data_IF_174445790182
#
_entry.id   IF_174445790182
#
_cell.length_a   1.000
_cell.length_b   1.000
_cell.length_c   1.000
_cell.angle_alpha   90.00
_cell.angle_beta   90.00
_cell.angle_gamma   90.00
#
_symmetry.space_group_name_H-M   'P 1'
#
loop_
_entity.id
_entity.type
_entity.pdbx_description
1 polymer ?
#
# COMPACT_ATOMS: atom_id res chain seq x y z
N UNK A 1 7.49 -4.78 -2.12
CA UNK A 1 5.86 -4.38 -1.35
C UNK A 1 6.75 -5.07 -0.62
N UNK A 2 7.26 -5.76 0.19
CA UNK A 2 8.13 -6.36 1.84
C UNK A 2 8.34 -5.77 3.11
N UNK A 3 9.11 -4.23 2.16
CA UNK A 3 9.79 -3.64 2.91
C UNK A 3 8.41 -2.58 3.26
N UNK A 4 7.25 -2.66 2.59
CA UNK A 4 6.19 -1.61 3.45
C UNK A 4 5.09 -2.12 4.41
N UNK A 5 5.58 -3.63 4.73
CA UNK A 5 5.02 -4.26 6.03
C UNK A 5 5.87 -3.40 7.27
N UNK A 6 7.13 -3.29 6.66
CA UNK A 6 8.10 -3.20 8.23
C UNK A 6 7.87 -1.64 8.48
N UNK A 7 7.53 -0.58 7.60
CA UNK A 7 7.20 0.30 7.98
C UNK A 7 6.39 0.80 8.44
N UNK A 8 5.60 0.48 8.44
CA UNK A 8 4.10 0.57 8.92
C UNK A 8 3.65 0.08 10.73
N UNK A 9 4.57 -0.63 11.09
CA UNK A 9 4.75 -1.53 12.78
C UNK A 9 4.63 0.28 13.57
N UNK A 10 5.60 1.10 13.37
CA UNK A 10 5.44 2.46 13.82
C UNK A 10 3.77 3.01 14.05
N UNK A 11 3.01 3.11 12.57
CA UNK A 11 1.64 3.52 12.24
C UNK A 11 0.93 2.55 13.41
N UNK A 12 0.82 1.41 13.71
CA UNK A 12 0.18 1.08 14.29
C UNK A 12 -0.01 1.04 15.66
N UNK A 13 1.09 1.20 16.34
CA UNK A 13 1.65 1.50 17.56
C UNK A 13 1.64 3.31 18.15
N UNK A 14 1.27 3.73 17.05
CA UNK A 14 1.02 5.32 17.15
C UNK A 14 -0.91 5.50 17.22
N UNK A 15 -1.53 4.50 16.50
CA UNK A 15 -3.00 4.49 16.43
C UNK A 15 -3.34 4.12 17.97
N UNK A 16 -2.71 2.89 18.25
CA UNK A 16 -3.23 2.27 19.78
C UNK A 16 -2.96 3.71 20.98
N UNK A 17 -1.76 3.86 20.80
CA UNK A 17 -1.60 4.99 21.64
C UNK A 17 -2.26 6.45 21.81
N UNK A 18 -2.75 6.41 20.45
CA UNK A 18 -3.38 7.62 20.45
C UNK A 18 -5.52 7.28 20.93
N UNK A 19 -5.39 6.07 20.36
CA UNK A 19 -6.64 5.24 21.06
C UNK A 19 -6.75 5.63 22.55
N UNK A 20 -5.22 4.75 22.82
CA UNK A 20 -5.43 4.79 24.62
C UNK A 20 -6.02 6.35 25.85
N UNK A 21 -4.98 7.45 24.48
CA UNK A 21 -5.04 8.44 25.59
C UNK A 21 -6.57 9.42 25.21
N UNK A 22 -7.13 9.01 23.94
CA UNK A 22 -8.26 9.43 23.86
C UNK A 22 -9.42 8.85 24.81
N UNK A 23 -9.22 7.93 25.25
CA UNK A 23 -10.67 7.05 25.80
C UNK A 23 -9.79 7.05 27.49
N UNK A 24 -8.82 7.56 27.62
CA UNK A 24 -8.07 7.61 29.29
C UNK A 24 -8.22 6.04 29.80
N UNK A 25 -7.52 5.40 29.05
CA UNK A 25 -7.76 3.73 29.46
C UNK A 25 -6.05 3.49 29.76
N UNK A 26 -6.20 3.44 31.27
CA UNK A 26 -5.13 2.93 32.34
C UNK A 26 -5.03 1.67 31.97
N UNK A 27 -3.68 1.79 31.12
CA UNK A 27 -3.02 0.60 30.44
C UNK A 27 -1.73 0.11 31.85
N UNK A 28 -1.11 0.99 32.83
CA UNK A 28 -0.57 0.42 33.68
C UNK A 28 -1.22 -0.06 35.24
N UNK A 29 -2.30 -0.72 35.30
CA UNK A 29 -2.96 -1.00 36.28
C UNK A 29 -3.04 -2.54 36.31
N UNK A 30 -3.90 -3.74 37.34
CA UNK A 30 -4.01 -4.71 36.95
C UNK A 30 -5.14 -5.24 36.50
N UNK A 31 -6.38 -4.51 35.96
CA UNK A 31 -6.98 -4.99 35.12
C UNK A 31 -6.32 -5.17 34.08
N UNK A 32 -7.26 -6.17 33.21
CA UNK A 32 -7.13 -6.06 31.69
C UNK A 32 -7.48 -5.16 30.94
N UNK A 33 -7.18 -4.30 29.96
CA UNK A 33 -7.86 -3.31 29.11
C UNK A 33 -8.12 -4.44 27.98
N UNK A 34 -9.16 -4.39 27.36
CA UNK A 34 -9.52 -4.70 26.02
C UNK A 34 -9.47 -3.71 24.89
N UNK A 35 -8.85 -3.71 23.69
CA UNK A 35 -8.49 -2.61 22.79
C UNK A 35 -9.29 -3.37 21.39
N UNK A 36 -9.71 -2.32 20.39
CA UNK A 36 -10.45 -2.54 19.26
C UNK A 36 -9.46 -3.59 18.72
N UNK A 37 -10.24 -4.32 17.91
CA UNK A 37 -9.89 -5.45 17.03
C UNK A 37 -9.26 -4.59 15.61
N UNK A 38 -7.85 -5.12 15.22
CA UNK A 38 -7.08 -4.16 14.26
C UNK A 38 -7.40 -4.95 13.35
N UNK A 39 -7.68 -3.80 12.58
CA UNK A 39 -7.63 -4.19 10.54
C UNK A 39 -7.04 -3.49 9.46
N UNK A 40 -5.91 -4.20 9.06
CA UNK A 40 -5.08 -3.21 8.60
C UNK A 40 -4.62 -3.63 7.14
N UNK A 41 -5.23 -2.70 6.04
CA UNK A 41 -5.74 -2.62 5.02
C UNK A 41 -4.59 -1.73 4.10
N UNK A 42 -4.17 -2.20 3.13
CA UNK A 42 -3.01 -1.25 2.21
C UNK A 42 -3.46 -1.68 0.60
N UNK A 43 -3.73 -0.04 0.13
CA UNK A 43 -3.88 -0.35 -1.44
C UNK A 43 -2.91 -0.51 -2.08
N UNK A 44 -2.88 -1.49 -3.15
CA UNK A 44 -2.16 -1.13 -4.21
C UNK A 44 -2.36 -0.69 -5.35
N UNK A 45 -1.38 -0.21 -6.02
CA UNK A 45 -1.39 0.99 -6.76
C UNK A 45 -0.01 1.14 -8.12
N UNK A 46 0.36 -0.40 -8.09
CA UNK A 46 1.82 0.26 -8.63
C UNK A 46 1.77 -0.44 -10.21
N UNK A 47 2.58 -1.23 -11.08
CA UNK A 47 2.69 -1.39 -12.05
C UNK A 47 3.00 -2.37 -11.98
N UNK A 48 3.82 -3.61 -11.26
CA UNK A 48 3.67 -5.15 -11.41
C UNK A 48 1.99 -5.74 -11.19
N UNK A 49 1.91 -6.63 -12.06
CA UNK A 49 1.02 -7.60 -12.14
C UNK A 49 0.44 -8.20 -10.65
N UNK A 50 -0.13 -7.70 -9.39
CA UNK A 50 -0.67 -8.39 -8.41
C UNK A 50 -2.07 -8.74 -8.28
N UNK A 51 -2.38 -9.67 -7.85
CA UNK A 51 -4.18 -10.35 -7.82
C UNK A 51 -4.66 -9.24 -7.10
N UNK A 52 -5.95 -9.38 -7.25
CA UNK A 52 -7.03 -8.00 -6.53
C UNK A 52 -6.68 -8.52 -5.37
N UNK A 53 -6.88 -9.52 -4.00
CA UNK A 53 -6.43 -9.39 -2.88
C UNK A 53 -4.93 -10.31 -3.19
N UNK A 54 -4.50 -10.00 -1.77
CA UNK A 54 -3.62 -11.03 -0.98
C UNK A 54 -2.91 -10.71 0.41
N UNK A 55 -3.15 -11.45 0.79
CA UNK A 55 -2.67 -11.49 2.72
C UNK A 55 -1.03 -11.31 2.82
N UNK A 56 -0.74 -10.18 2.97
CA UNK A 56 0.89 -10.11 3.31
C UNK A 56 0.94 -10.02 4.92
N UNK A 57 2.10 -10.89 4.96
CA UNK A 57 2.76 -11.15 6.54
C UNK A 57 3.98 -10.70 6.82
N UNK A 58 4.37 -10.14 8.19
CA UNK A 58 5.44 -9.61 8.66
C UNK A 58 6.53 -11.03 8.54
N UNK A 59 6.16 -11.55 8.91
CA UNK A 59 7.46 -12.83 8.92
C UNK A 59 7.86 -13.08 7.80
N UNK A 60 7.64 -12.99 6.90
CA UNK A 60 7.56 -13.40 5.41
C UNK A 60 9.10 -12.33 4.90
N UNK A 61 9.36 -11.45 5.91
CA UNK A 61 10.68 -10.45 5.69
C UNK A 61 11.72 -10.56 6.88
N UNK A 62 10.81 -11.87 8.00
CA UNK A 62 12.39 -12.16 8.75
C UNK A 62 13.30 -12.86 8.49
N UNK A 63 14.59 -12.57 8.99
CA UNK A 63 15.54 -13.73 8.29
C UNK A 63 15.65 -14.87 9.25
N UNK A 64 15.64 -16.12 8.79
CA UNK A 64 16.24 -17.26 9.40
C UNK A 64 17.07 -17.73 10.25
N UNK A 65 17.43 -17.72 10.94
CA UNK A 65 19.14 -18.53 11.61
C UNK A 65 18.88 -19.90 10.94
N UNK A 66 20.18 -19.97 10.45
CA UNK A 66 20.79 -21.21 9.95
C UNK A 66 20.94 -22.18 10.70
N UNK A 67 21.16 -23.65 10.35
CA UNK A 67 21.22 -24.91 11.54
C UNK A 67 22.10 -24.65 12.13
N UNK A 68 23.80 -24.40 11.64
CA UNK A 68 24.93 -24.15 12.32
C UNK A 68 25.09 -22.86 13.19
N UNK A 69 23.85 -22.00 13.37
CA UNK A 69 24.46 -20.88 13.94
C UNK A 69 23.46 -20.50 15.41
N UNK A 70 22.33 -21.56 15.36
CA UNK A 70 21.29 -22.10 16.54
C UNK A 70 22.46 -21.82 17.46
N UNK A 71 22.43 -20.95 18.66
CA UNK A 71 23.21 -20.87 20.03
C UNK A 71 23.09 -22.14 20.87
N UNK A 72 24.26 -23.03 21.19
CA UNK A 72 24.27 -24.45 21.77
C UNK A 72 23.33 -24.38 22.74
N UNK A 73 22.65 -25.62 22.44
CA UNK A 73 21.57 -26.47 22.84
C UNK A 73 19.79 -25.69 22.83
N UNK A 74 19.30 -25.17 21.81
CA UNK A 74 18.27 -24.35 21.13
C UNK A 74 17.76 -24.95 19.80
N UNK A 75 17.04 -25.81 19.85
CA UNK A 75 16.13 -26.20 18.85
C UNK A 75 15.82 -25.08 17.54
N UNK A 76 16.41 -25.38 15.87
CA UNK A 76 16.32 -24.71 15.11
C UNK A 76 15.39 -23.68 14.66
N UNK A 77 13.97 -24.56 15.12
CA UNK A 77 12.70 -24.40 14.91
C UNK A 77 12.56 -23.08 16.34
N UNK A 78 12.89 -23.39 17.32
CA UNK A 78 12.87 -22.67 18.48
C UNK A 78 13.53 -21.17 18.30
N UNK A 79 14.37 -21.46 17.69
CA UNK A 79 15.20 -20.57 17.10
C UNK A 79 15.05 -19.06 16.25
N UNK A 80 13.95 -19.96 15.50
CA UNK A 80 13.01 -19.00 14.62
C UNK A 80 11.89 -18.94 14.90
N UNK A 81 11.26 -19.18 15.35
CA UNK A 81 9.84 -19.13 16.44
C UNK A 81 9.48 -17.61 16.57
N UNK A 82 8.99 -16.69 15.72
CA UNK A 82 8.53 -15.34 16.14
C UNK A 82 7.34 -15.31 17.19
N UNK A 83 7.28 -14.40 18.15
CA UNK A 83 5.84 -13.62 18.66
C UNK A 83 5.40 -13.30 18.34
N UNK A 84 5.62 -12.42 17.73
CA UNK A 84 4.72 -11.31 16.96
C UNK A 84 4.41 -11.60 15.36
N UNK A 85 3.24 -11.54 14.71
CA UNK A 85 2.48 -11.84 13.79
C UNK A 85 1.83 -10.45 13.43
N UNK A 86 2.22 -9.71 11.94
CA UNK A 86 1.48 -8.71 11.72
C UNK A 86 1.43 -9.36 10.16
N UNK A 87 -0.82 -9.34 9.94
CA UNK A 87 -0.78 -9.29 8.72
C UNK A 87 -1.76 -8.33 7.61
N UNK A 88 -1.67 -8.33 6.98
CA UNK A 88 -1.93 -7.26 6.06
C UNK A 88 -2.68 -7.55 4.77
N UNK A 89 -4.30 -6.81 4.73
CA UNK A 89 -4.85 -7.10 3.61
C UNK A 89 -4.22 -5.68 2.51
N UNK A 90 -3.42 -6.57 1.59
CA UNK A 90 -3.45 -5.73 0.10
C UNK A 90 -4.75 -5.71 -0.57
N UNK A 91 -4.91 -4.77 -1.27
CA UNK A 91 -5.99 -4.66 -2.13
C UNK A 91 -5.44 -3.86 -3.47
N UNK A 92 -5.29 -4.35 -4.38
CA UNK A 92 -5.19 -3.88 -5.39
C UNK A 92 -5.90 -3.40 -6.26
N UNK A 93 -6.12 -1.20 -6.19
CA UNK A 93 -6.85 -0.55 -6.73
C UNK A 93 -6.72 -0.11 -8.19
N UNK A 94 -6.00 -0.64 -8.92
CA UNK A 94 -5.86 -0.13 -10.52
C UNK A 94 -6.85 -0.55 -10.84
N UNK A 95 -7.26 0.54 -12.23
CA UNK A 95 -8.10 0.19 -12.74
C UNK A 95 -8.64 -0.62 -13.22
N UNK A 96 -10.14 -1.38 -12.79
CA UNK A 96 -10.56 -2.92 -13.02
C UNK A 96 -9.75 -4.17 -12.29
N UNK A 97 -9.51 -3.64 -10.91
CA UNK A 97 -9.99 -4.27 -10.31
C UNK A 97 -10.75 -3.97 -8.97
N UNK A 98 -10.76 -4.96 -8.02
CA UNK A 98 -11.86 -5.41 -6.65
C UNK A 98 -13.13 -4.24 -7.09
N UNK A 99 -13.89 -5.01 -8.01
CA UNK A 99 -14.52 -3.97 -8.82
C UNK A 99 -16.00 -3.79 -7.77
N UNK A 100 -16.29 -4.43 -6.58
CA UNK A 100 -17.24 -4.36 -5.59
C UNK A 100 -16.48 -3.17 -4.33
N UNK A 101 -15.22 -3.12 -4.08
CA UNK A 101 -14.86 -1.74 -3.63
C UNK A 101 -15.11 -0.30 -4.22
N UNK A 102 -14.59 -0.34 -5.43
CA UNK A 102 -14.86 0.54 -6.47
C UNK A 102 -16.15 1.07 -6.62
N UNK A 103 -17.39 0.05 -6.55
CA UNK A 103 -18.50 0.41 -6.74
C UNK A 103 -19.15 1.01 -5.15
N UNK A 104 -18.37 0.46 -4.59
CA UNK A 104 -18.80 1.43 -2.93
C UNK A 104 -18.00 2.73 -2.85
N UNK A 105 -16.91 3.06 -3.43
CA UNK A 105 -16.38 4.12 -2.76
C UNK A 105 -15.90 4.67 -4.70
N UNK A 106 -16.88 5.63 -4.92
CA UNK A 106 -16.66 6.56 -5.97
C UNK A 106 -15.25 7.24 -6.57
N UNK A 107 -14.81 7.84 -5.12
CA UNK A 107 -13.60 8.58 -4.95
C UNK A 107 -12.08 7.63 -5.55
N UNK A 108 -12.27 6.50 -4.93
CA UNK A 108 -11.25 5.41 -5.24
C UNK A 108 -11.82 4.73 -6.78
N UNK A 109 -12.75 4.78 -7.40
CA UNK A 109 -12.96 4.66 -8.44
C UNK A 109 -12.26 5.36 -9.74
N UNK A 110 -13.04 6.72 -9.33
CA UNK A 110 -12.02 7.93 -10.16
C UNK A 110 -11.06 8.06 -10.10
N UNK A 111 -10.02 7.99 -8.62
CA UNK A 111 -8.57 8.20 -8.77
C UNK A 111 -8.00 6.73 -9.59
N UNK A 112 -8.29 5.70 -9.38
CA UNK A 112 -8.07 4.55 -10.24
C UNK A 112 -7.91 4.59 -11.47
N UNK A 113 -9.15 5.11 -12.42
CA UNK A 113 -9.71 5.81 -13.52
C UNK A 113 -8.18 6.57 -14.30
N UNK A 114 -8.16 7.90 -13.22
CA UNK A 114 -7.27 8.62 -13.88
C UNK A 114 -5.60 8.80 -13.60
N UNK A 115 -5.43 7.74 -13.01
CA UNK A 115 -4.24 6.85 -12.42
C UNK A 115 -3.99 5.98 -14.19
N UNK A 116 -5.12 5.23 -14.54
CA UNK A 116 -4.36 4.52 -15.71
C UNK A 116 -4.89 5.49 -16.88
N UNK A 117 -5.44 6.58 -16.79
CA UNK A 117 -5.21 7.96 -17.80
C UNK A 117 -4.23 8.66 -17.85
N UNK A 118 -3.58 8.81 -16.72
CA UNK A 118 -2.30 9.50 -16.59
C UNK A 118 -0.71 8.23 -16.99
N UNK A 119 -0.88 7.03 -16.49
CA UNK A 119 -0.42 6.03 -17.91
C UNK A 119 0.30 5.80 -18.97
N UNK A 120 -1.52 5.71 -19.69
CA UNK A 120 -1.62 6.01 -20.86
C UNK A 120 -0.35 6.91 -21.65
N UNK A 121 -1.09 8.01 -20.73
CA UNK A 121 -0.12 9.58 -21.85
C UNK A 121 1.23 9.08 -21.26
N UNK A 122 1.42 8.56 -20.01
CA UNK A 122 3.13 8.51 -20.11
C UNK A 122 3.83 8.12 -21.04
N UNK A 123 3.20 6.88 -21.26
CA UNK A 123 3.70 6.04 -22.32
C UNK A 123 3.18 6.56 -23.49
N UNK A 124 2.66 7.02 -24.09
CA UNK A 124 2.04 7.84 -25.30
C UNK A 124 3.72 8.82 -25.49
N UNK A 125 4.04 9.58 -24.21
CA UNK A 125 5.03 10.57 -24.32
C UNK A 125 6.27 10.26 -24.28
N UNK A 126 6.19 9.01 -23.79
CA UNK A 126 7.91 8.09 -24.04
C UNK A 126 7.96 7.65 -24.84
N UNK A 127 7.03 7.35 -26.07
CA UNK A 127 7.41 7.29 -27.55
C UNK A 127 7.15 8.33 -28.62
N UNK A 128 6.62 9.43 -28.27
CA UNK A 128 7.10 10.46 -28.86
C UNK A 128 8.40 10.82 -29.02
N UNK A 129 9.07 10.73 -27.63
CA UNK A 129 10.25 11.63 -26.92
C UNK A 129 11.65 10.78 -27.84
N UNK A 130 11.39 9.55 -27.97
CA UNK A 130 12.58 8.59 -28.36
C UNK A 130 12.40 8.80 -30.09
N UNK A 131 11.41 8.86 -30.40
CA UNK A 131 11.25 8.69 -31.54
C UNK A 131 11.42 10.26 -32.43
N UNK A 132 11.43 11.68 -31.51
CA UNK A 132 12.21 12.56 -31.64
C UNK A 132 13.68 12.61 -31.33
N UNK A 133 14.07 11.45 -30.69
CA UNK A 133 15.20 11.61 -30.07
C UNK A 133 15.41 13.02 -29.13
N UNK A 134 14.77 12.69 -28.09
CA UNK A 134 14.54 14.09 -27.67
C UNK A 134 15.13 12.98 -26.20
N UNK A 135 16.13 13.82 -25.43
CA UNK A 135 16.19 13.43 -24.23
C UNK A 135 15.46 14.25 -23.18
N UNK A 136 14.54 13.32 -22.69
CA UNK A 136 13.80 13.92 -21.21
C UNK A 136 13.84 12.48 -20.25
N UNK A 137 13.49 13.34 -19.27
CA UNK A 137 13.76 12.64 -17.79
C UNK A 137 12.29 12.06 -17.88
N UNK A 138 12.22 10.37 -16.98
CA UNK A 138 11.20 9.68 -16.77
C UNK A 138 9.82 10.97 -15.76
N UNK A 139 10.44 11.78 -15.06
CA UNK A 139 10.02 12.68 -13.68
C UNK A 139 9.49 13.94 -14.81
N UNK A 140 9.96 14.36 -15.75
CA UNK A 140 9.44 15.66 -16.78
C UNK A 140 7.94 14.71 -17.86
N UNK A 141 8.62 13.72 -18.14
CA UNK A 141 7.50 13.07 -19.23
C UNK A 141 6.49 12.36 -17.95
N UNK A 142 6.21 11.77 -16.77
CA UNK A 142 5.07 11.99 -15.94
C UNK A 142 4.37 13.36 -15.86
N UNK A 143 5.51 14.52 -15.21
CA UNK A 143 4.59 15.45 -14.78
C UNK A 143 3.92 15.81 -15.82
N UNK A 144 4.19 16.04 -17.33
CA UNK A 144 3.28 16.18 -18.42
C UNK A 144 2.36 15.76 -18.89
N UNK A 145 2.35 14.19 -18.70
CA UNK A 145 1.47 13.00 -18.84
C UNK A 145 0.18 13.72 -17.72
N UNK A 146 0.74 13.85 -16.11
CA UNK A 146 0.11 13.96 -15.01
C UNK A 146 -1.12 15.52 -15.99
N UNK A 147 -0.36 16.95 -16.48
CA UNK A 147 -1.06 17.60 -17.08
C UNK A 147 -2.06 17.35 -18.29
N UNK A 148 -2.11 16.56 -18.90
CA UNK A 148 -2.59 16.37 -20.04
C UNK A 148 -3.74 15.44 -19.54
N UNK A 149 -3.29 14.52 -18.52
CA UNK A 149 -4.62 13.69 -18.10
C UNK A 149 -5.62 14.51 -17.28
N UNK A 150 -4.89 15.55 -16.89
CA UNK A 150 -6.00 16.53 -15.86
C UNK A 150 -7.28 16.93 -16.96
N UNK A 151 -6.27 17.83 -17.92
CA UNK A 151 -7.00 18.55 -19.31
C UNK A 151 -8.36 18.00 -19.76
N UNK A 152 -8.09 16.33 -20.16
CA UNK A 152 -8.55 15.59 -20.40
C UNK A 152 -9.53 15.15 -19.68
N UNK A 153 -9.58 14.53 -17.92
CA UNK A 153 -10.37 14.63 -17.62
C UNK A 153 -11.58 15.64 -17.17
N UNK A 154 -10.73 16.56 -16.93
CA UNK A 154 -11.82 18.11 -17.02
C UNK A 154 -12.35 17.91 -18.14
N UNK A 155 -12.34 17.78 -19.49
CA UNK A 155 -12.74 17.92 -20.65
C UNK A 155 -13.79 16.95 -20.63
N UNK A 156 -13.51 15.38 -20.48
CA UNK A 156 -14.54 14.31 -20.37
C UNK A 156 -15.52 14.40 -18.88
N UNK A 157 -15.38 14.86 -18.41
CA UNK A 157 -16.67 15.25 -17.14
C UNK A 157 -16.11 14.89 -16.54
N UNK A 158 -15.09 13.67 -16.25
CA UNK A 158 -15.10 12.62 -15.23
C UNK A 158 -14.47 13.06 -13.80
N UNK A 159 -14.47 14.31 -13.90
CA UNK A 159 -13.75 15.16 -12.10
C UNK A 159 -14.79 15.61 -11.87
N UNK A 160 -16.48 15.60 -12.24
CA UNK A 160 -17.62 16.99 -11.42
C UNK A 160 -18.02 16.00 -10.31
N UNK A 161 -17.35 16.13 -9.25
CA UNK A 161 -17.79 15.40 -7.95
C UNK A 161 -17.45 15.87 -7.24
N UNK A 162 -16.69 17.59 -6.63
CA UNK A 162 -16.16 18.14 -5.93
C UNK A 162 -17.51 19.18 -5.76
N UNK A 163 -18.20 19.21 -4.46
CA UNK A 163 -19.23 20.39 -4.33
C UNK A 163 -18.16 21.36 -3.61
#
# INVERSE_FOLDING_TARGET
MRDLIVYNCDYFAELYKGYIEQNNLLIYNERFVKLPFPRYVVFYNGTEDEPEEQELRLSDSFVQVPEGEARTGIVVEEANKHSVEVTVQLLNINYGCNQELMEKCQKLMEYSRFIALVRVKSDMLTEEYKKEMKSVNNKEIFAEAVALAIDEAIRDNVLKGYP
#
